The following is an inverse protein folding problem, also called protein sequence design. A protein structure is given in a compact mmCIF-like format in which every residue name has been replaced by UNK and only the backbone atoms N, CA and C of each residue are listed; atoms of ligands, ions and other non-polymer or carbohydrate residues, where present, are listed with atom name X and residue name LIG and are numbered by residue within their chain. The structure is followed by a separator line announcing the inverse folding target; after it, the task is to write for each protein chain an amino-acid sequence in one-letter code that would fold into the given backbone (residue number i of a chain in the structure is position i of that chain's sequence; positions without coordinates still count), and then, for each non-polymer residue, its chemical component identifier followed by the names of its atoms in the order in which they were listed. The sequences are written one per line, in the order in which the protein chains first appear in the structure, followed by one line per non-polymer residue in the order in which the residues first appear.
data_IF_517287250973
#
_entry.id   IF_517287250973
#
_cell.length_a   1.000
_cell.length_b   1.000
_cell.length_c   1.000
_cell.angle_alpha   90.00
_cell.angle_beta   90.00
_cell.angle_gamma   90.00
#
_symmetry.space_group_name_H-M   'P 1'
#
loop_
_entity.id
_entity.type
_entity.pdbx_description
1 polymer ?
#
# COMPACT_ATOMS: atom_id res chain seq x y z
N UNK A 1 4.63 16.18 -3.03
CA UNK A 1 5.95 14.86 -2.77
C UNK A 1 4.96 13.41 -3.52
N UNK A 2 5.33 12.81 -4.37
CA UNK A 2 4.76 11.76 -4.51
C UNK A 2 5.55 10.75 -4.41
N UNK A 3 4.24 9.66 -4.18
CA UNK A 3 5.03 7.84 -3.14
C UNK A 3 4.49 7.22 -4.99
N UNK A 4 5.11 6.10 -5.31
CA UNK A 4 4.62 4.93 -6.08
C UNK A 4 5.13 3.57 -5.27
N UNK A 5 3.56 3.23 -5.49
CA UNK A 5 3.43 1.60 -5.13
C UNK A 5 2.65 0.81 -5.87
N UNK A 6 3.08 -0.35 -6.08
CA UNK A 6 2.34 -1.65 -6.92
C UNK A 6 1.59 -2.23 -6.11
N UNK A 7 0.51 -2.32 -6.22
CA UNK A 7 -0.63 -3.09 -6.02
C UNK A 7 -0.85 -4.34 -5.16
N UNK A 8 -0.04 -4.95 -5.98
CA UNK A 8 0.74 -6.21 -5.28
C UNK A 8 1.74 -6.22 -4.17
N UNK A 9 2.14 -4.32 -3.71
CA UNK A 9 2.68 -4.28 -2.37
C UNK A 9 2.01 -4.07 -0.88
N UNK A 10 0.33 -3.80 -1.91
CA UNK A 10 -0.65 -3.33 -0.85
C UNK A 10 -1.28 -4.47 -0.23
N UNK A 11 -1.74 -4.64 0.91
CA UNK A 11 -2.30 -5.41 2.04
C UNK A 11 -3.67 -5.54 1.18
N UNK A 12 -4.08 -6.70 0.79
CA UNK A 12 -5.72 -6.35 1.07
C UNK A 12 -6.10 -6.75 2.18
N UNK A 13 -7.32 -6.37 2.64
CA UNK A 13 -8.28 -6.41 3.75
C UNK A 13 -9.33 -6.79 3.86
N UNK A 14 -10.10 -6.81 2.86
CA UNK A 14 -11.63 -7.68 2.12
C UNK A 14 -11.99 -7.47 0.74
N UNK A 15 -12.70 -8.43 0.46
CA UNK A 15 -13.03 -8.34 -0.70
C UNK A 15 -14.52 -8.81 -0.67
N UNK A 16 -15.45 -8.03 -1.11
CA UNK A 16 -17.19 -7.49 -1.20
C UNK A 16 -17.50 -8.07 -2.55
N UNK A 17 -18.66 -8.66 -2.39
CA UNK A 17 -19.60 -9.17 -3.52
C UNK A 17 -20.46 -8.17 -3.28
N UNK A 18 -20.55 -6.93 -3.92
CA UNK A 18 -21.99 -5.93 -4.00
C UNK A 18 -23.09 -6.68 -5.11
N UNK A 19 -24.71 -5.87 -5.03
CA UNK A 19 -25.45 -6.29 -6.12
C UNK A 19 -24.98 -6.46 -7.63
N UNK A 20 -24.27 -5.39 -7.96
CA UNK A 20 -24.07 -4.92 -9.07
C UNK A 20 -22.26 -5.43 -9.58
N UNK A 21 -21.79 -4.48 -8.58
CA UNK A 21 -19.95 -4.57 -8.47
C UNK A 21 -19.38 -5.64 -8.12
N UNK A 22 -18.16 -6.29 -7.80
CA UNK A 22 -17.50 -6.39 -6.55
C UNK A 22 -16.55 -5.48 -6.38
N UNK A 23 -15.79 -5.47 -5.05
CA UNK A 23 -15.12 -4.52 -4.68
C UNK A 23 -13.99 -5.35 -3.67
N UNK A 24 -12.48 -4.53 -3.90
CA UNK A 24 -11.62 -5.20 -3.06
C UNK A 24 -11.05 -3.85 -2.27
N UNK A 25 -10.75 -3.74 -1.04
CA UNK A 25 -10.42 -2.96 -0.01
C UNK A 25 -9.03 -3.38 0.18
N UNK A 26 -7.83 -2.30 -0.06
CA UNK A 26 -6.62 -2.77 0.66
C UNK A 26 -6.91 -1.69 1.78
N UNK A 27 -5.41 -2.13 2.14
CA UNK A 27 -5.10 -1.30 3.55
C UNK A 27 -4.54 0.37 3.14
N UNK A 28 -4.53 0.74 4.12
CA UNK A 28 -4.31 2.33 3.69
C UNK A 28 -2.95 2.69 2.91
N UNK A 29 -3.24 3.69 2.27
CA UNK A 29 -2.03 4.22 1.15
C UNK A 29 -1.17 4.66 2.56
N UNK A 30 0.41 4.39 2.23
CA UNK A 30 1.31 4.57 2.95
C UNK A 30 1.86 5.98 3.61
N UNK A 31 1.37 6.68 3.94
CA UNK A 31 2.02 8.50 4.50
C UNK A 31 1.25 9.04 3.62
N UNK A 32 -0.25 8.35 2.78
CA UNK A 32 -0.79 9.56 2.27
C UNK A 32 -1.40 10.46 2.80
N UNK A 33 -1.21 11.95 1.68
CA UNK A 33 -2.48 12.99 2.10
C UNK A 33 -3.37 12.26 2.87
N UNK A 34 -4.55 12.97 3.65
CA UNK A 34 -5.82 12.63 4.23
C UNK A 34 -6.96 12.98 3.13
N UNK A 35 -7.63 11.85 2.85
CA UNK A 35 -8.27 12.00 1.45
C UNK A 35 -10.08 12.57 2.08
N UNK A 36 -10.44 13.42 1.45
CA UNK A 36 -12.06 13.89 1.79
C UNK A 36 -13.13 12.67 1.44
N UNK A 37 -14.21 12.47 2.11
CA UNK A 37 -15.42 11.98 1.69
C UNK A 37 -15.78 11.94 -0.20
N UNK A 38 -15.30 13.09 -0.81
CA UNK A 38 -15.43 13.45 -2.08
C UNK A 38 -14.28 13.01 -3.07
N UNK A 39 -14.41 13.44 -4.60
CA UNK A 39 -13.30 13.45 -5.32
C UNK A 39 -12.09 13.68 -5.15
N UNK A 40 -10.82 13.27 -4.68
CA UNK A 40 -9.82 14.34 -4.67
C UNK A 40 -8.77 14.58 -5.65
N UNK A 41 -8.54 13.63 -6.74
CA UNK A 41 -7.80 12.99 -7.89
C UNK A 41 -6.25 13.05 -7.31
N UNK A 42 -6.04 12.67 -6.37
CA UNK A 42 -5.23 12.73 -5.37
C UNK A 42 -4.36 11.82 -5.50
N UNK A 43 -4.46 10.22 -6.53
CA UNK A 43 -4.25 9.07 -6.75
C UNK A 43 -4.50 8.44 -8.31
N UNK A 44 -3.29 8.51 -8.56
CA UNK A 44 -3.49 7.88 -10.40
C UNK A 44 -3.35 6.19 -10.56
N UNK A 45 -3.61 5.82 -11.00
CA UNK A 45 -3.63 4.58 -11.09
C UNK A 45 -2.98 4.06 -12.56
N UNK A 46 -1.88 3.71 -12.79
CA UNK A 46 -1.31 3.54 -14.62
C UNK A 46 -1.79 2.29 -15.08
N UNK A 47 -1.43 2.44 -16.33
CA UNK A 47 -1.71 1.17 -16.70
C UNK A 47 -3.10 0.17 -17.31
N UNK A 48 -4.32 0.85 -16.65
CA UNK A 48 -5.55 0.65 -16.68
C UNK A 48 -6.71 1.88 -16.72
N UNK A 49 -7.42 1.59 -17.43
CA UNK A 49 -8.56 2.96 -17.50
C UNK A 49 -9.51 2.68 -16.43
N UNK A 50 -8.95 3.82 -15.32
CA UNK A 50 -9.37 3.81 -14.38
C UNK A 50 -10.60 5.28 -13.56
N UNK A 51 -11.93 5.10 -13.06
CA UNK A 51 -12.10 6.55 -12.68
C UNK A 51 -12.35 6.69 -11.20
N UNK A 52 -12.05 7.74 -10.59
CA UNK A 52 -12.61 8.20 -9.31
C UNK A 52 -13.77 8.16 -8.81
N UNK A 53 -14.65 7.59 -7.81
CA UNK A 53 -15.94 7.76 -7.37
C UNK A 53 -15.94 7.74 -6.35
N UNK A 54 -17.03 8.61 -5.25
CA UNK A 54 -17.30 8.61 -3.73
C UNK A 54 -17.48 7.31 -3.99
N UNK A 55 -17.45 6.98 -2.32
CA UNK A 55 -17.19 5.52 -1.56
C UNK A 55 -18.75 5.02 -1.43
N UNK A 56 -19.77 5.96 -2.03
CA UNK A 56 -21.30 5.53 -1.99
C UNK A 56 -21.19 4.55 -3.19
N UNK A 57 -20.57 5.26 -4.03
CA UNK A 57 -20.88 5.13 -5.65
C UNK A 57 -20.57 3.53 -6.11
N UNK A 58 -19.62 2.84 -5.15
CA UNK A 58 -18.85 1.27 -4.81
C UNK A 58 -19.68 0.23 -5.75
N UNK A 59 -20.96 0.56 -5.54
CA UNK A 59 -21.71 -0.92 -5.89
C UNK A 59 -22.45 0.05 -7.54
N UNK A 60 -22.61 0.70 -7.67
CA UNK A 60 -23.61 1.58 -9.39
C UNK A 60 -22.41 1.01 -10.31
N UNK A 61 -22.92 0.79 -11.49
CA UNK A 61 -22.67 0.68 -12.77
C UNK A 61 -21.57 1.35 -12.96
N UNK A 62 -20.43 0.89 -13.32
CA UNK A 62 -19.36 1.12 -14.00
C UNK A 62 -19.43 1.60 -14.95
N UNK A 63 -18.99 3.00 -15.55
CA UNK A 63 -19.22 3.30 -16.90
C UNK A 63 -18.19 2.77 -18.09
N UNK A 64 -18.64 1.75 -18.97
CA UNK A 64 -18.08 0.75 -19.45
C UNK A 64 -16.53 1.33 -20.54
N UNK A 65 -16.69 2.74 -20.49
CA UNK A 65 -14.90 3.29 -20.57
C UNK A 65 -13.71 3.08 -19.52
N UNK A 66 -14.45 2.73 -18.36
CA UNK A 66 -13.31 2.61 -17.38
C UNK A 66 -13.61 0.64 -17.14
N UNK A 67 -12.29 0.33 -17.12
CA UNK A 67 -12.59 -0.91 -16.51
C UNK A 67 -12.48 -0.99 -15.29
N UNK A 68 -12.21 -0.01 -13.98
CA UNK A 68 -11.87 0.21 -12.65
C UNK A 68 -12.81 1.39 -11.90
N UNK A 69 -13.60 1.39 -11.12
CA UNK A 69 -13.64 2.65 -10.47
C UNK A 69 -12.76 2.73 -9.28
N UNK A 70 -12.23 3.80 -8.26
CA UNK A 70 -12.12 3.69 -6.96
C UNK A 70 -12.03 4.65 -5.99
N UNK A 71 -12.26 4.72 -4.58
CA UNK A 71 -12.26 5.21 -4.07
C UNK A 71 -11.22 5.44 -3.07
N UNK A 72 -10.85 6.48 -2.62
CA UNK A 72 -9.80 6.60 -0.83
C UNK A 72 -10.84 7.93 -0.47
N UNK A 73 -12.05 6.97 0.34
CA UNK A 73 -12.44 8.03 1.22
C UNK A 73 -11.82 8.80 2.75
N UNK A 74 -12.37 8.94 3.70
CA UNK A 74 -11.76 9.47 5.13
C UNK A 74 -10.97 8.48 5.66
N UNK A 75 -10.98 7.21 5.57
CA UNK A 75 -10.62 5.97 6.03
C UNK A 75 -8.67 5.56 5.36
N UNK A 76 -8.92 6.73 4.19
CA UNK A 76 -7.33 6.42 3.35
C UNK A 76 -6.91 4.80 3.08
N UNK A 77 -8.03 4.68 2.79
CA UNK A 77 -8.15 3.00 2.07
C UNK A 77 -8.79 3.23 0.62
N UNK A 78 -7.95 2.25 -0.19
CA UNK A 78 -7.97 2.26 -1.34
C UNK A 78 -8.97 1.22 -1.25
N UNK A 79 -10.22 1.50 -2.39
CA UNK A 79 -10.96 0.69 -2.25
C UNK A 79 -11.30 0.82 -4.00
N UNK A 80 -11.15 -0.35 -4.64
CA UNK A 80 -11.13 -0.43 -6.08
C UNK A 80 -12.28 -1.77 -6.56
N UNK A 81 -13.51 -0.88 -7.52
CA UNK A 81 -14.65 -1.65 -7.51
C UNK A 81 -14.26 -1.73 -9.29
N UNK A 82 -15.06 -2.71 -9.26
CA UNK A 82 -15.08 -3.75 -11.02
C UNK A 82 -16.55 -4.31 -11.47
N UNK A 83 -17.14 -4.31 -12.65
CA UNK A 83 -18.02 -5.26 -12.88
C UNK A 83 -17.73 -6.63 -12.13
N UNK A 84 -18.96 -7.54 -12.02
CA UNK A 84 -18.68 -9.07 -11.56
C UNK A 84 -18.27 -9.78 -13.35
N UNK A 85 -18.77 -9.04 -14.45
CA UNK A 85 -18.02 -9.94 -15.49
C UNK A 85 -16.82 -9.60 -15.76
N UNK A 86 -16.32 -8.74 -14.91
CA UNK A 86 -14.62 -8.53 -15.64
C UNK A 86 -13.49 -9.64 -15.01
N UNK A 87 -13.84 -9.98 -13.82
CA UNK A 87 -12.88 -11.47 -12.90
C UNK A 87 -14.15 -12.54 -12.63
N UNK A 88 -13.01 -13.44 -13.02
CA UNK A 88 -13.96 -15.06 -12.41
C UNK A 88 -14.07 -14.79 -11.00
N UNK A 89 -13.02 -14.23 -10.17
CA UNK A 89 -13.14 -14.12 -8.51
C UNK A 89 -12.04 -13.19 -8.46
N UNK A 90 -11.84 -13.12 -6.84
CA UNK A 90 -10.88 -12.60 -6.19
C UNK A 90 -9.21 -13.13 -6.73
N UNK A 91 -8.99 -14.16 -6.62
CA UNK A 91 -7.71 -14.67 -7.10
C UNK A 91 -7.59 -14.03 -8.40
N UNK A 92 -8.04 -13.81 -9.66
CA UNK A 92 -8.33 -13.47 -10.76
C UNK A 92 -7.92 -12.00 -10.74
N UNK A 93 -8.59 -11.32 -10.04
CA UNK A 93 -8.84 -9.79 -9.80
C UNK A 93 -7.55 -9.09 -9.07
N UNK A 94 -7.08 -10.34 -8.12
CA UNK A 94 -5.71 -9.82 -7.60
C UNK A 94 -4.31 -9.68 -8.69
N UNK A 95 -4.39 -11.12 -9.41
CA UNK A 95 -3.06 -11.12 -10.54
C UNK A 95 -3.47 -10.14 -11.51
N UNK A 96 -4.02 -10.06 -11.86
CA UNK A 96 -4.73 -8.77 -12.85
C UNK A 96 -3.76 -7.23 -12.56
N UNK A 97 -3.94 -7.44 -11.27
CA UNK A 97 -3.52 -5.53 -10.48
C UNK A 97 -2.29 -5.91 -9.96
N UNK A 98 -1.53 -6.86 -9.70
CA UNK A 98 -0.43 -7.02 -9.19
C UNK A 98 0.87 -6.24 -9.49
N UNK A 99 0.90 -6.43 -11.29
CA UNK A 99 1.88 -5.55 -11.48
C UNK A 99 1.29 -3.54 -12.04
N UNK A 100 0.40 -3.30 -11.72
CA UNK A 100 -0.43 -2.09 -11.90
C UNK A 100 -0.24 -0.99 -10.65
N UNK A 101 0.51 0.23 -11.01
CA UNK A 101 1.19 0.82 -9.79
C UNK A 101 0.29 2.28 -9.69
N UNK A 102 0.06 2.50 -8.59
CA UNK A 102 -0.39 3.32 -8.63
C UNK A 102 0.79 4.94 -7.47
N UNK A 103 0.42 5.79 -8.32
CA UNK A 103 1.07 6.73 -7.80
C UNK A 103 0.32 8.26 -6.71
N UNK A 104 0.39 8.28 -5.98
CA UNK A 104 -0.29 9.46 -5.24
C UNK A 104 0.29 10.62 -4.05
N UNK A 105 -0.11 11.25 -3.68
CA UNK A 105 0.23 12.70 -2.92
C UNK A 105 0.42 12.11 -1.16
N UNK A 106 1.85 12.41 -1.12
CA UNK A 106 2.31 12.01 0.59
C UNK A 106 1.84 13.06 1.18
N UNK A 107 0.87 13.23 2.52
CA UNK A 107 1.14 14.25 3.02
C UNK A 107 1.99 15.02 3.36
N UNK A 108 1.68 16.20 4.08
CA UNK A 108 2.40 17.08 4.96
C UNK A 108 3.42 16.10 5.68
N UNK A 109 4.02 15.50 4.93
CA UNK A 109 5.35 14.62 5.89
C UNK A 109 6.44 15.25 5.84
N UNK A 110 6.70 16.09 7.19
CA UNK A 110 7.82 16.83 8.16
C UNK A 110 8.61 15.85 8.02
N UNK A 111 9.85 15.88 7.49
CA UNK A 111 11.05 14.52 8.12
C UNK A 111 10.75 14.82 9.91
N UNK A 112 10.51 13.66 10.56
CA UNK A 112 11.05 13.62 12.01
C UNK A 112 12.09 14.02 12.32
N UNK A 113 12.94 15.23 12.25
CA UNK A 113 13.94 15.37 11.81
C UNK A 113 15.07 14.84 11.58
N UNK A 114 16.24 13.63 12.63
CA UNK A 114 17.14 13.04 11.57
C UNK A 114 16.60 11.73 11.84
N UNK A 115 15.84 11.28 12.09
CA UNK A 115 15.58 9.94 12.85
C UNK A 115 14.93 9.23 11.38
N UNK A 116 14.93 7.80 11.87
CA UNK A 116 14.68 6.57 10.46
C UNK A 116 14.54 5.34 10.93
N UNK A 117 13.66 4.28 10.93
CA UNK A 117 12.85 3.45 10.89
C UNK A 117 13.88 2.33 10.23
N UNK A 118 14.03 1.32 10.53
CA UNK A 118 14.87 -0.09 10.18
C UNK A 118 13.98 -0.88 10.50
N UNK A 119 13.52 -1.50 9.28
CA UNK A 119 12.84 -3.08 8.93
C UNK A 119 13.84 -4.30 8.58
N UNK A 120 14.30 -5.10 9.40
CA UNK A 120 15.18 -6.58 8.94
C UNK A 120 14.33 -7.57 8.50
N UNK A 121 14.48 -7.72 7.35
CA UNK A 121 14.15 -9.65 7.03
C UNK A 121 15.41 -10.30 7.13
N UNK A 122 14.43 -11.59 7.41
CA UNK A 122 15.85 -12.66 7.09
C UNK A 122 15.67 -13.08 5.09
N UNK A 123 16.29 -14.21 5.23
CA UNK A 123 16.48 -15.12 4.34
C UNK A 123 14.89 -14.72 3.26
N UNK A 124 14.31 -15.35 3.89
CA UNK A 124 12.95 -15.94 3.72
C UNK A 124 11.86 -14.80 3.30
N UNK A 125 12.34 -13.72 3.61
CA UNK A 125 11.66 -12.43 3.62
C UNK A 125 10.63 -12.25 4.87
N UNK A 126 10.53 -12.79 5.65
CA UNK A 126 10.12 -12.59 7.08
C UNK A 126 10.45 -11.31 7.67
N UNK A 127 9.91 -10.35 7.96
CA UNK A 127 9.86 -9.41 8.72
C UNK A 127 10.57 -9.70 10.35
N UNK A 128 11.38 -10.10 10.82
CA UNK A 128 11.99 -10.45 12.06
C UNK A 128 12.39 -9.35 13.45
N UNK A 129 12.82 -8.37 12.81
CA UNK A 129 13.02 -6.99 13.06
C UNK A 129 12.28 -5.65 12.80
N UNK A 130 11.98 -4.98 13.57
CA UNK A 130 11.79 -3.64 13.57
C UNK A 130 11.97 -2.34 14.63
N UNK A 131 12.57 -1.68 14.11
CA UNK A 131 12.84 -0.28 14.71
C UNK A 131 12.05 0.78 15.47
N UNK A 132 11.89 1.14 16.58
CA UNK A 132 11.15 2.76 16.50
C UNK A 132 12.06 3.77 15.42
N UNK A 133 11.88 5.18 15.62
CA UNK A 133 12.17 5.90 15.21
C UNK A 133 13.80 6.14 15.93
N UNK A 134 14.82 5.90 14.75
CA UNK A 134 16.18 6.19 15.81
C UNK A 134 17.24 7.13 14.69
N UNK A 135 18.34 7.61 15.34
CA UNK A 135 19.29 8.24 14.75
C UNK A 135 20.19 7.15 13.49
N UNK A 136 20.71 8.17 12.60
CA UNK A 136 21.71 7.34 11.98
C UNK A 136 22.62 6.78 12.82
N UNK A 137 23.54 7.16 13.76
CA UNK A 137 24.39 6.40 14.48
C UNK A 137 23.91 5.10 15.31
N UNK A 138 22.54 5.34 15.78
CA UNK A 138 22.01 4.18 16.64
C UNK A 138 21.44 3.01 15.68
N UNK A 139 21.04 3.42 14.19
CA UNK A 139 21.11 2.54 13.26
C UNK A 139 22.25 1.55 13.00
N UNK A 140 23.00 2.00 12.35
CA UNK A 140 24.24 1.62 12.33
C UNK A 140 25.06 0.85 13.37
N UNK A 141 24.76 0.97 14.90
CA UNK A 141 24.71 -0.07 15.97
C UNK A 141 23.97 -1.01 15.77
N UNK A 142 22.74 -1.17 15.41
CA UNK A 142 21.54 -2.08 14.96
C UNK A 142 22.12 -2.90 14.12
N UNK A 143 22.50 -2.51 12.91
CA UNK A 143 23.13 -3.07 11.58
C UNK A 143 24.60 -4.01 12.23
N UNK A 144 25.49 -3.14 13.02
CA UNK A 144 26.65 -4.03 13.83
C UNK A 144 26.31 -5.07 14.52
N UNK A 145 25.24 -5.04 15.23
CA UNK A 145 24.65 -5.45 16.49
C UNK A 145 23.62 -6.62 16.31
N UNK A 146 22.62 -6.76 15.15
CA UNK A 146 21.67 -7.56 14.92
C UNK A 146 22.02 -8.91 14.11
N UNK A 147 21.68 -9.74 14.90
CA UNK A 147 21.63 -10.69 14.04
C UNK A 147 20.69 -11.99 14.20
N UNK A 148 20.45 -12.50 13.16
CA UNK A 148 19.21 -13.91 13.46
C UNK A 148 19.62 -15.34 13.94
N UNK A 149 19.51 -15.14 15.36
CA UNK A 149 19.97 -16.37 16.08
C UNK A 149 18.75 -17.38 15.90
N UNK A 150 17.61 -16.98 14.95
CA UNK A 150 16.39 -17.93 14.88
C UNK A 150 16.61 -19.17 14.31
N UNK A 151 17.44 -19.45 13.45
CA UNK A 151 17.41 -19.93 12.34
C UNK A 151 18.95 -19.87 12.03
N UNK A 152 19.57 -21.77 12.57
CA UNK A 152 20.64 -21.95 11.86
C UNK A 152 20.77 -23.06 11.05
N UNK A 153 19.71 -23.42 9.98
CA UNK A 153 19.95 -24.39 9.47
C UNK A 153 19.99 -24.34 7.88
N UNK A 154 20.04 -22.95 7.46
CA UNK A 154 20.06 -22.31 6.16
C UNK A 154 21.15 -20.99 6.33
N UNK A 155 22.01 -21.41 5.57
CA UNK A 155 22.96 -20.04 5.45
C UNK A 155 21.84 -19.16 4.75
N UNK A 156 22.15 -17.88 4.86
CA UNK A 156 20.77 -16.78 5.23
C UNK A 156 21.34 -15.33 4.59
N UNK A 157 20.66 -14.27 3.79
CA UNK A 157 21.22 -12.99 4.40
C UNK A 157 20.34 -12.23 5.11
N UNK A 158 20.75 -11.40 5.89
CA UNK A 158 19.80 -10.07 6.15
C UNK A 158 19.79 -9.13 5.39
N UNK A 159 18.17 -8.62 4.87
CA UNK A 159 18.00 -7.26 4.32
C UNK A 159 17.84 -6.25 5.65
N UNK A 160 18.17 -5.20 5.08
CA UNK A 160 18.15 -4.33 6.24
C UNK A 160 17.21 -2.93 5.31
N UNK A 161 16.23 -2.66 5.52
CA UNK A 161 15.45 -1.65 5.02
C UNK A 161 15.49 -0.07 5.44
N UNK A 162 16.40 0.20 4.98
CA UNK A 162 16.02 2.09 5.94
C UNK A 162 15.19 3.24 5.32
N UNK A 163 14.08 3.49 6.58
CA UNK A 163 13.55 4.65 5.95
C UNK A 163 13.47 5.70 6.70
N UNK A 164 13.22 7.09 6.01
CA UNK A 164 13.37 8.38 6.89
C UNK A 164 11.87 8.17 7.66
N UNK A 165 12.00 8.73 9.08
CA UNK A 165 11.01 8.72 9.81
C UNK A 165 10.67 10.09 9.27
N UNK A 166 9.01 9.88 8.82
CA UNK A 166 7.56 11.23 8.48
C UNK A 166 6.89 11.43 9.79
N UNK A 167 6.60 12.72 10.01
CA UNK A 167 5.24 13.64 10.76
C UNK A 167 4.88 13.79 9.74
N UNK A 168 3.01 13.73 10.43
CA UNK A 168 2.02 14.43 9.63
C UNK A 168 1.95 15.93 10.99
N UNK A 169 2.11 16.83 9.95
CA UNK A 169 2.30 18.33 10.62
C UNK A 169 0.29 18.56 11.25
#
# INVERSE_FOLDING_TARGET
MQAIIRFGELKLEQFIQGATNNWLIFSPLPYSMQHSSGIDNSVIISATPTIEIIDADLDVAINPQYKYAYSIATDNKLKLAFSKETHADKGSALEALKCIALTYELGNLQPNGNYYKVKVRNSLGEEIHRTTPLTLDQVDKVVATFDDTRDMNTSGFLEYVLTRDFIVN
#
